data_IF_665691791502
#
_entry.id   IF_665691791502
#
_cell.length_a   1.000
_cell.length_b   1.000
_cell.length_c   1.000
_cell.angle_alpha   90.00
_cell.angle_beta   90.00
_cell.angle_gamma   90.00
#
_symmetry.space_group_name_H-M   'P 1'
#
loop_
_entity.id
_entity.type
_entity.pdbx_description
1 polymer ?
#
# COMPACT_ATOMS: atom_id res chain seq x y z
N UNK A 1 23.09 0.64 -18.42
CA UNK A 1 23.60 1.63 -18.66
C UNK A 1 23.06 3.59 -18.25
N UNK A 2 23.67 4.03 -18.02
CA UNK A 2 23.33 5.52 -17.87
C UNK A 2 23.45 5.97 -19.40
N UNK A 3 21.78 6.36 -19.73
CA UNK A 3 21.01 6.83 -20.97
C UNK A 3 20.25 6.05 -21.00
N UNK A 4 19.93 5.05 -20.73
CA UNK A 4 19.01 4.26 -21.02
C UNK A 4 17.71 5.01 -21.27
N UNK A 5 16.30 4.72 -22.82
CA UNK A 5 15.24 4.71 -22.16
C UNK A 5 14.39 3.15 -21.36
N UNK A 6 14.03 3.19 -20.49
CA UNK A 6 13.65 1.97 -19.84
C UNK A 6 11.86 2.29 -19.82
N UNK A 7 10.64 1.30 -20.18
CA UNK A 7 9.52 1.37 -20.03
C UNK A 7 9.49 0.43 -18.53
N UNK A 8 9.11 1.01 -17.27
CA UNK A 8 8.40 0.37 -16.44
C UNK A 8 6.88 0.08 -16.44
N UNK A 9 6.54 -0.92 -16.44
CA UNK A 9 5.29 -1.86 -15.94
C UNK A 9 5.21 -2.32 -14.36
N UNK A 10 4.16 -1.25 -13.90
CA UNK A 10 4.44 -1.56 -11.96
C UNK A 10 3.52 -2.39 -11.46
N UNK A 11 2.42 -2.77 -12.88
CA UNK A 11 1.10 -3.94 -12.14
C UNK A 11 1.66 -4.99 -12.87
N UNK A 12 2.77 -5.34 -13.83
CA UNK A 12 3.26 -6.58 -14.49
C UNK A 12 4.29 -6.88 -13.65
N UNK A 13 5.15 -6.04 -12.63
CA UNK A 13 6.35 -6.25 -11.96
C UNK A 13 7.39 -6.29 -13.27
N UNK A 14 7.88 -5.58 -14.20
CA UNK A 14 8.17 -6.05 -15.47
C UNK A 14 9.06 -4.53 -15.83
N UNK A 15 10.29 -4.44 -16.59
CA UNK A 15 11.00 -3.49 -17.08
C UNK A 15 11.59 -3.67 -18.53
N UNK A 16 11.29 -3.17 -19.19
CA UNK A 16 12.09 -3.12 -21.17
C UNK A 16 12.77 -2.24 -21.47
N UNK A 17 13.63 -2.36 -22.23
CA UNK A 17 14.56 -1.53 -22.66
C UNK A 17 13.22 -1.10 -23.99
N UNK A 18 13.55 0.31 -23.95
CA UNK A 18 12.21 1.35 -24.85
C UNK A 18 12.19 0.87 -26.38
N UNK A 19 13.85 1.10 -27.02
CA UNK A 19 14.10 0.91 -28.38
C UNK A 19 13.98 -0.79 -28.60
N UNK A 20 14.65 -1.83 -28.12
CA UNK A 20 14.95 -2.91 -28.26
C UNK A 20 13.48 -4.30 -27.37
N UNK A 21 12.98 -3.76 -26.65
CA UNK A 21 12.00 -4.67 -26.34
C UNK A 21 12.64 -5.49 -25.20
N UNK A 22 14.05 -5.58 -25.02
CA UNK A 22 14.82 -6.28 -24.33
C UNK A 22 13.62 -6.67 -23.01
N UNK A 23 13.65 -7.56 -22.47
CA UNK A 23 13.57 -7.29 -20.71
C UNK A 23 14.22 -7.49 -19.84
N UNK A 24 14.37 -6.27 -18.90
CA UNK A 24 15.95 -5.88 -18.45
C UNK A 24 15.47 -6.41 -16.91
N UNK A 25 14.34 -6.92 -16.31
CA UNK A 25 13.69 -7.12 -15.27
C UNK A 25 12.50 -7.43 -15.13
N UNK A 26 12.41 -8.84 -14.48
CA UNK A 26 11.10 -9.06 -14.52
C UNK A 26 10.69 -9.90 -12.71
N UNK A 27 9.16 -10.04 -12.43
CA UNK A 27 8.91 -10.43 -11.23
C UNK A 27 9.37 -9.63 -10.13
N UNK A 28 9.69 -8.65 -10.01
CA UNK A 28 9.67 -8.01 -8.50
C UNK A 28 7.88 -7.22 -8.46
N UNK A 29 8.03 -7.22 -6.75
CA UNK A 29 6.51 -6.45 -6.70
C UNK A 29 6.84 -5.47 -5.98
N UNK A 30 5.79 -4.61 -5.74
CA UNK A 30 5.67 -2.99 -5.07
C UNK A 30 5.29 -3.67 -3.70
N UNK A 31 5.33 -2.69 -2.67
CA UNK A 31 5.64 -3.12 -1.47
C UNK A 31 3.78 -3.37 -0.69
N UNK A 32 3.22 -2.96 -1.46
CA UNK A 32 1.72 -3.21 -1.11
C UNK A 32 0.90 -2.25 -2.63
N UNK A 33 -0.01 -2.83 -2.79
CA UNK A 33 -0.66 -2.35 -3.84
C UNK A 33 -1.07 -1.06 -3.47
N UNK A 34 -1.27 -0.49 -2.76
CA UNK A 34 -2.09 1.03 -1.83
C UNK A 34 -0.95 1.55 -2.48
N UNK A 35 0.30 1.60 -2.91
CA UNK A 35 1.03 2.27 -3.42
C UNK A 35 0.57 3.09 -4.78
N UNK A 36 -0.30 1.95 -5.43
CA UNK A 36 -0.61 2.73 -6.68
C UNK A 36 -1.95 3.84 -6.39
N UNK A 37 -2.71 4.21 -5.41
CA UNK A 37 -3.40 4.81 -5.21
C UNK A 37 -2.98 6.18 -4.73
N UNK A 38 -1.77 5.46 -3.66
CA UNK A 38 -0.27 7.07 -3.51
C UNK A 38 0.07 7.74 -4.60
N UNK A 39 0.46 7.09 -5.33
CA UNK A 39 0.82 8.10 -6.64
C UNK A 39 -0.45 8.52 -7.09
N UNK A 40 -1.59 8.09 -7.78
CA UNK A 40 -2.76 8.65 -8.13
C UNK A 40 -2.75 9.98 -7.27
N UNK A 41 -3.07 9.99 -6.14
CA UNK A 41 -3.74 10.70 -5.39
C UNK A 41 -2.62 11.94 -5.06
N UNK A 42 -0.98 12.04 -5.82
CA UNK A 42 -0.09 12.75 -5.96
C UNK A 42 0.46 12.19 -4.12
N UNK A 43 0.24 11.70 -3.74
CA UNK A 43 1.04 11.38 -2.24
C UNK A 43 0.49 10.65 -1.20
N UNK A 44 1.18 10.19 -0.39
CA UNK A 44 0.46 9.10 0.76
C UNK A 44 -0.08 9.77 1.84
N UNK A 45 0.13 10.83 1.68
CA UNK A 45 -0.51 12.25 2.67
C UNK A 45 -1.91 12.86 2.24
N UNK A 46 -1.59 13.06 1.14
CA UNK A 46 -3.15 13.69 0.38
C UNK A 46 -3.78 12.09 -0.01
N UNK A 47 -3.64 11.46 -0.03
CA UNK A 47 -4.43 9.97 -0.17
C UNK A 47 -5.09 9.80 1.42
N UNK A 48 -4.05 9.55 2.45
CA UNK A 48 -4.45 9.17 3.73
C UNK A 48 -6.37 10.52 3.91
N UNK A 49 -5.82 11.69 3.91
CA UNK A 49 -6.85 12.75 3.76
C UNK A 49 -7.73 12.62 3.02
N UNK A 50 -7.61 12.29 1.68
CA UNK A 50 -8.66 12.45 1.26
C UNK A 50 -9.68 10.94 1.40
N UNK A 51 -8.96 9.66 1.22
CA UNK A 51 -9.63 8.55 2.22
C UNK A 51 -10.72 8.89 3.30
N UNK A 52 -9.68 9.57 4.49
CA UNK A 52 -10.71 9.93 5.76
C UNK A 52 -11.67 10.60 5.27
N UNK A 53 -11.55 11.28 4.70
CA UNK A 53 -12.54 12.44 4.49
C UNK A 53 -13.87 11.79 3.34
N UNK A 54 -13.46 11.10 2.51
CA UNK A 54 -14.69 10.16 1.89
C UNK A 54 -15.51 9.23 2.77
N UNK A 55 -14.19 8.64 4.11
CA UNK A 55 -14.89 7.89 4.69
C UNK A 55 -16.24 8.19 5.90
N UNK A 56 -15.95 9.51 6.06
CA UNK A 56 -16.41 10.44 6.91
C UNK A 56 -18.13 10.54 6.35
N UNK A 57 -17.59 11.69 5.45
CA UNK A 57 -18.65 11.66 4.05
C UNK A 57 -19.98 10.05 4.02
N UNK A 58 -19.47 9.19 3.46
CA UNK A 58 -19.91 8.35 3.61
C UNK A 58 -20.82 7.75 4.91
N UNK A 59 -19.87 7.49 5.69
CA UNK A 59 -20.74 7.63 7.21
C UNK A 59 -22.52 8.40 7.34
N UNK A 60 -22.10 9.77 7.06
CA UNK A 60 -22.62 10.16 7.07
C UNK A 60 -24.08 10.67 6.63
N UNK A 61 -23.99 9.88 5.66
CA UNK A 61 -25.14 9.57 4.33
C UNK A 61 -25.86 8.14 4.73
N UNK A 62 -25.16 7.65 6.02
CA UNK A 62 -25.54 5.76 5.86
C UNK A 62 -24.73 4.94 4.93
N UNK A 63 -23.93 4.97 4.20
CA UNK A 63 -23.39 4.17 3.35
C UNK A 63 -22.77 3.71 4.26
N UNK A 64 -22.29 2.25 3.25
CA UNK A 64 -21.07 1.46 4.09
C UNK A 64 -19.30 1.77 3.33
N UNK A 65 -18.55 1.11 3.79
CA UNK A 65 -17.46 1.14 3.55
C UNK A 65 -17.24 1.54 1.79
N UNK A 66 -15.80 2.39 1.35
CA UNK A 66 -15.88 2.44 0.09
C UNK A 66 -15.08 1.28 -0.87
N UNK A 67 -15.45 0.99 -1.80
CA UNK A 67 -14.56 0.06 -2.55
C UNK A 67 -13.59 0.31 -3.39
N UNK A 68 -13.83 2.28 -3.78
CA UNK A 68 -12.85 2.73 -5.05
C UNK A 68 -11.19 2.20 -4.22
N UNK A 69 -10.85 2.27 -3.25
CA UNK A 69 -9.87 2.45 -2.71
C UNK A 69 -9.36 1.21 -2.33
N UNK A 70 -7.82 1.19 -3.19
CA UNK A 70 -6.79 -0.45 -2.40
C UNK A 70 -7.09 -0.72 -0.70
N UNK A 71 -6.85 -1.71 -0.51
CA UNK A 71 -6.80 -1.83 0.67
C UNK A 71 -6.06 -2.45 1.02
N UNK A 72 -5.17 -2.65 2.34
CA UNK A 72 -3.67 -3.08 2.98
C UNK A 72 -4.29 -4.70 3.52
N UNK A 73 -3.15 -5.41 2.91
CA UNK A 73 -3.60 -6.82 3.36
C UNK A 73 -3.18 -6.85 4.33
N UNK A 74 -4.25 -8.16 4.95
CA UNK A 74 -4.19 -8.08 6.26
C UNK A 74 -3.61 -9.21 7.06
N UNK A 75 -2.28 -8.53 7.73
CA UNK A 75 -1.38 -9.99 8.04
C UNK A 75 -2.01 -10.88 8.17
N UNK A 76 -1.30 -12.35 8.47
CA UNK A 76 -1.75 -13.71 8.76
C UNK A 76 -2.43 -13.58 9.79
N UNK A 77 -2.31 -15.21 10.32
CA UNK A 77 -2.37 -15.42 11.99
C UNK A 77 -2.23 -14.81 12.76
N UNK A 78 -2.62 -14.36 14.06
CA UNK A 78 -2.61 -13.87 15.28
C UNK A 78 -0.64 -14.34 15.52
N UNK A 79 -0.53 -13.68 15.86
CA UNK A 79 0.93 -14.86 16.60
C UNK A 79 0.97 -14.64 18.23
N UNK A 80 1.57 -15.74 17.79
CA UNK A 80 1.81 -16.54 19.97
C UNK A 80 1.94 -15.13 20.95
N UNK A 81 2.83 -14.13 20.05
CA UNK A 81 3.31 -13.40 21.24
C UNK A 81 3.97 -11.88 20.49
N UNK A 82 3.81 -10.89 20.76
CA UNK A 82 4.46 -9.64 20.10
C UNK A 82 5.92 -8.99 20.39
N UNK A 83 6.82 -8.52 20.23
CA UNK A 83 7.97 -8.39 20.50
C UNK A 83 7.48 -6.66 21.35
N UNK A 84 8.62 -5.97 21.92
CA UNK A 84 8.40 -4.72 22.27
C UNK A 84 7.58 -3.78 21.90
N UNK A 85 8.60 -3.89 20.75
CA UNK A 85 8.25 -2.58 19.68
C UNK A 85 6.89 -3.21 19.05
N UNK A 86 6.40 -3.74 18.98
CA UNK A 86 5.02 -4.54 18.30
C UNK A 86 3.88 -4.41 19.56
N UNK A 87 4.28 -4.49 20.17
CA UNK A 87 3.87 -3.87 21.78
C UNK A 87 3.19 -2.75 21.97
N UNK A 88 4.36 -1.78 21.61
CA UNK A 88 4.72 -0.09 22.41
C UNK A 88 3.41 0.09 21.04
N UNK A 89 3.94 -0.23 19.84
CA UNK A 89 2.75 0.66 18.51
C UNK A 89 1.58 0.01 18.83
N UNK A 90 1.83 -1.08 18.92
CA UNK A 90 -0.11 -1.37 19.57
C UNK A 90 -0.77 -0.83 20.46
N UNK A 91 -0.33 -0.91 21.29
CA UNK A 91 -0.84 0.26 22.59
C UNK A 91 -1.52 1.90 21.94
N UNK A 92 -0.42 2.18 21.58
CA UNK A 92 -0.85 3.40 20.90
C UNK A 92 -1.52 3.40 19.60
N UNK A 93 -1.99 2.14 18.57
CA UNK A 93 -3.37 2.17 17.92
C UNK A 93 -4.28 1.57 18.44
N UNK A 94 -4.79 1.34 20.37
CA UNK A 94 -5.17 0.84 21.32
C UNK A 94 -5.47 -0.82 20.49
N UNK A 95 -4.15 -1.55 20.71
CA UNK A 95 -4.41 -3.31 20.22
C UNK A 95 -3.08 -3.59 21.48
N UNK A 96 -3.48 -4.65 21.41
CA UNK A 96 -2.34 -5.57 22.19
C UNK A 96 -1.11 -5.41 21.75
N UNK A 97 -0.61 -5.88 19.99
CA UNK A 97 0.15 -5.27 19.64
C UNK A 97 -0.46 -5.17 17.77
N UNK A 98 0.83 -4.70 17.15
CA UNK A 98 0.54 -4.70 15.54
C UNK A 98 1.55 -6.29 15.55
N UNK A 99 0.99 -6.85 13.73
CA UNK A 99 1.67 -7.72 13.11
C UNK A 99 3.05 -6.91 12.16
N UNK A 100 3.75 -7.33 11.69
CA UNK A 100 4.92 -7.20 10.51
C UNK A 100 3.90 -7.10 8.93
N UNK A 101 4.04 -6.11 8.62
CA UNK A 101 3.32 -5.52 7.38
C UNK A 101 1.65 -5.18 7.98
N UNK A 102 1.39 -5.03 8.92
CA UNK A 102 -0.02 -4.34 9.33
C UNK A 102 0.12 -2.85 9.38
N UNK A 103 -0.74 -2.28 8.50
CA UNK A 103 -0.99 -0.72 8.21
C UNK A 103 -2.08 -0.61 9.53
N UNK A 104 -1.22 0.69 10.44
CA UNK A 104 -2.01 0.93 11.72
C UNK A 104 -1.60 2.32 12.09
#
# INVERSE_FOLDING_TARGET
EMGDVIDVFPYEGKATNHDSGAVLCEGWKVKTQVLFDEVRAGGRIPLIVGRGLTTKARTSLGLGPSDVFAQFETPGPKPKGFTLAQKMVGKACGKDGVQPGEYC
#
